data_IF_603818120504
#
_entry.id   IF_603818120504
#
_cell.length_a   1.000
_cell.length_b   1.000
_cell.length_c   1.000
_cell.angle_alpha   90.00
_cell.angle_beta   90.00
_cell.angle_gamma   90.00
#
_symmetry.space_group_name_H-M   'P 1'
#
loop_
_entity.id
_entity.type
_entity.pdbx_description
1 polymer ?
#
# COMPACT_ATOMS: atom_id res chain seq x y z
N UNK A 1 -9.39 -24.57 -9.99
CA UNK A 1 -10.09 -23.00 -10.55
C UNK A 1 -11.03 -21.89 -10.32
N UNK A 2 -11.12 -21.28 -9.86
CA UNK A 2 -12.07 -20.62 -9.06
C UNK A 2 -13.38 -19.63 -10.27
N UNK A 3 -14.20 -19.89 -9.70
CA UNK A 3 -15.59 -19.60 -10.53
C UNK A 3 -16.22 -18.22 -10.59
N UNK A 4 -14.98 -17.19 -9.63
CA UNK A 4 -15.83 -16.09 -9.31
C UNK A 4 -14.62 -14.80 -9.63
N UNK A 5 -13.93 -14.92 -10.74
CA UNK A 5 -13.07 -13.75 -11.45
C UNK A 5 -13.50 -13.72 -12.92
N UNK A 6 -13.91 -12.83 -13.41
CA UNK A 6 -14.42 -12.14 -14.73
C UNK A 6 -13.64 -12.68 -15.69
N UNK A 7 -13.76 -13.57 -16.27
CA UNK A 7 -12.91 -13.96 -17.69
C UNK A 7 -13.69 -12.52 -19.05
N UNK A 8 -12.76 -11.47 -18.93
CA UNK A 8 -12.83 -10.09 -19.91
C UNK A 8 -12.19 -11.35 -21.06
N UNK A 9 -13.04 -11.10 -22.10
CA UNK A 9 -12.28 -11.90 -23.39
C UNK A 9 -11.21 -10.72 -23.78
N UNK A 10 -9.92 -11.06 -23.68
CA UNK A 10 -8.41 -10.08 -24.24
C UNK A 10 -9.13 -9.29 -25.44
N UNK A 11 -8.67 -8.24 -25.45
CA UNK A 11 -8.95 -8.37 -27.04
C UNK A 11 -7.20 -8.04 -27.46
N UNK A 12 -7.39 -8.73 -28.85
CA UNK A 12 -5.96 -9.17 -28.79
C UNK A 12 -4.95 -8.13 -29.51
N UNK A 13 -5.61 -6.54 -29.82
CA UNK A 13 -4.52 -5.91 -29.93
C UNK A 13 -5.29 -4.56 -29.37
N UNK A 14 -4.51 -4.15 -27.98
CA UNK A 14 -5.49 -3.17 -27.07
C UNK A 14 -4.28 -1.66 -27.81
N UNK A 15 -4.73 -0.98 -28.83
CA UNK A 15 -3.94 0.65 -28.95
C UNK A 15 -4.04 1.06 -27.18
N UNK A 16 -2.75 1.77 -27.30
CA UNK A 16 -2.51 2.70 -25.91
C UNK A 16 -3.43 3.73 -26.19
N UNK A 17 -4.25 3.55 -24.71
CA UNK A 17 -5.27 5.14 -24.50
C UNK A 17 -4.11 5.88 -23.74
N UNK A 18 -4.29 7.25 -23.49
CA UNK A 18 -4.10 8.14 -22.60
C UNK A 18 -4.13 7.67 -21.19
N UNK A 19 -4.78 6.82 -20.40
CA UNK A 19 -4.98 6.05 -19.10
C UNK A 19 -4.18 5.34 -19.33
N UNK A 20 -3.64 4.27 -20.06
CA UNK A 20 -2.61 3.04 -20.18
C UNK A 20 -1.23 3.45 -19.27
N UNK A 21 -1.35 3.03 -18.28
CA UNK A 21 0.35 3.22 -17.51
C UNK A 21 1.40 2.27 -17.80
N UNK A 22 2.39 2.65 -18.30
CA UNK A 22 3.24 1.56 -18.24
C UNK A 22 4.55 1.60 -17.16
N UNK A 23 4.29 -0.17 -16.36
CA UNK A 23 4.68 -0.64 -15.60
C UNK A 23 6.51 0.01 -15.66
N UNK A 24 6.84 0.04 -16.65
CA UNK A 24 8.34 0.63 -16.63
C UNK A 24 8.54 1.55 -16.11
N UNK A 25 8.52 2.49 -16.72
CA UNK A 25 8.35 4.31 -16.20
C UNK A 25 8.03 4.40 -15.52
N UNK A 26 6.50 4.30 -14.76
CA UNK A 26 5.06 4.45 -14.69
C UNK A 26 4.47 5.68 -15.37
N UNK A 27 4.66 6.09 -16.43
CA UNK A 27 4.31 7.46 -17.28
C UNK A 27 3.22 6.38 -17.97
N UNK A 28 2.29 7.37 -18.34
CA UNK A 28 0.80 7.21 -19.51
C UNK A 28 1.08 7.45 -21.12
N UNK A 29 0.14 6.64 -21.57
CA UNK A 29 0.01 6.63 -22.93
C UNK A 29 0.57 5.66 -23.78
N UNK A 30 1.53 5.21 -23.61
CA UNK A 30 1.97 3.66 -24.21
C UNK A 30 1.96 2.28 -23.32
N UNK A 31 2.69 1.19 -23.87
CA UNK A 31 2.51 0.01 -23.06
C UNK A 31 4.03 -0.30 -22.69
N UNK A 32 4.52 -1.43 -22.14
CA UNK A 32 5.93 -1.55 -21.28
C UNK A 32 6.97 -1.63 -22.70
N UNK A 33 5.78 -2.31 -23.78
CA UNK A 33 7.32 -3.02 -25.14
C UNK A 33 7.43 -2.01 -25.96
N UNK A 34 6.46 -0.54 -26.04
CA UNK A 34 7.16 0.58 -26.49
C UNK A 34 8.09 1.66 -25.64
N UNK A 35 8.08 0.89 -24.22
CA UNK A 35 8.66 2.16 -23.27
C UNK A 35 10.57 2.08 -23.73
N UNK A 36 10.67 3.40 -24.06
CA UNK A 36 11.82 3.63 -24.33
C UNK A 36 12.62 4.48 -23.15
N UNK A 37 12.09 4.78 -22.23
CA UNK A 37 12.69 5.54 -20.87
C UNK A 37 13.19 4.64 -20.10
N UNK A 38 13.79 4.58 -19.39
CA UNK A 38 14.55 4.52 -18.18
C UNK A 38 13.12 3.94 -17.30
N UNK A 39 13.75 3.19 -16.26
CA UNK A 39 13.25 2.62 -15.33
C UNK A 39 13.68 3.83 -13.98
N UNK A 40 12.69 4.74 -13.43
CA UNK A 40 13.15 5.39 -12.93
C UNK A 40 13.03 4.39 -11.28
N UNK A 41 14.29 5.03 -10.59
CA UNK A 41 14.35 4.71 -9.43
C UNK A 41 13.46 5.23 -8.70
N UNK A 42 12.56 4.73 -7.74
CA UNK A 42 11.88 5.61 -6.86
C UNK A 42 11.69 4.75 -5.60
N UNK A 43 12.11 5.75 -4.42
CA UNK A 43 12.42 5.21 -3.27
C UNK A 43 11.11 4.77 -2.44
N UNK A 44 11.12 4.07 -2.09
CA UNK A 44 9.57 3.63 -1.07
C UNK A 44 9.82 4.14 0.05
N UNK A 45 9.67 4.66 0.56
CA UNK A 45 9.87 5.80 2.42
C UNK A 45 9.59 4.28 3.37
N UNK A 46 10.42 4.37 3.97
CA UNK A 46 10.03 3.29 5.47
C UNK A 46 9.55 3.99 6.39
N UNK A 47 8.62 2.86 6.52
CA UNK A 47 7.44 2.53 7.30
C UNK A 47 7.41 3.76 8.27
N UNK A 48 8.44 4.21 9.31
CA UNK A 48 8.92 5.28 10.22
C UNK A 48 8.59 6.82 9.68
N UNK A 49 9.53 6.93 8.28
CA UNK A 49 9.62 8.14 7.49
C UNK A 49 7.97 8.40 6.85
N UNK A 50 7.15 7.20 6.73
CA UNK A 50 5.84 7.14 6.73
C UNK A 50 5.06 8.00 7.81
N UNK A 51 5.47 7.84 8.78
CA UNK A 51 4.58 8.04 10.03
C UNK A 51 4.91 9.38 10.29
N UNK A 52 6.14 10.12 9.86
CA UNK A 52 6.57 11.47 9.96
C UNK A 52 6.22 12.30 9.45
N UNK A 53 5.49 11.90 8.71
CA UNK A 53 4.80 13.18 7.36
C UNK A 53 3.78 13.84 8.16
N UNK A 54 3.83 14.94 7.94
CA UNK A 54 2.88 15.77 8.81
C UNK A 54 1.37 15.71 8.65
N UNK A 55 1.23 15.43 7.33
CA UNK A 55 0.06 15.41 6.11
C UNK A 55 -0.53 14.30 6.96
N UNK A 56 0.17 12.92 7.02
CA UNK A 56 -0.18 11.88 7.52
C UNK A 56 -0.87 11.86 8.85
N UNK A 57 -0.17 12.31 9.64
CA UNK A 57 0.07 12.82 11.16
C UNK A 57 -1.78 13.87 11.33
N UNK A 58 -1.59 14.85 10.73
CA UNK A 58 -2.64 15.48 10.27
C UNK A 58 -4.14 15.04 10.29
N UNK A 59 -4.28 14.05 9.10
CA UNK A 59 -5.55 13.00 9.01
C UNK A 59 -5.17 11.98 9.91
N UNK A 60 -4.32 11.54 11.08
CA UNK A 60 -4.39 10.29 11.94
C UNK A 60 -4.93 10.88 13.37
N UNK A 61 -4.82 12.17 13.13
CA UNK A 61 -5.32 13.54 14.39
C UNK A 61 -6.49 13.72 14.25
N UNK A 62 -7.63 14.38 12.98
CA UNK A 62 -8.28 13.90 12.56
C UNK A 62 -9.28 12.93 12.55
N UNK A 63 -8.35 11.94 12.65
CA UNK A 63 -9.25 10.60 12.69
C UNK A 63 -9.53 9.69 13.70
N UNK A 64 -8.90 10.74 14.81
CA UNK A 64 -8.30 10.69 16.66
C UNK A 64 -9.47 9.91 17.18
N UNK A 65 -10.12 8.97 16.75
CA UNK A 65 -11.11 8.12 17.38
C UNK A 65 -10.49 6.77 16.93
N UNK A 66 -9.71 6.10 17.42
CA UNK A 66 -9.97 4.23 16.99
C UNK A 66 -11.13 3.85 17.00
N UNK A 67 -12.15 3.52 16.37
CA UNK A 67 -13.36 2.58 16.21
C UNK A 67 -13.26 1.52 16.92
N UNK A 68 -12.44 1.24 17.97
CA UNK A 68 -12.17 0.36 18.47
C UNK A 68 -12.12 0.69 20.25
N UNK A 69 -13.01 0.77 20.34
CA UNK A 69 -13.08 1.08 22.23
C UNK A 69 -11.98 -0.09 22.54
N UNK A 70 -10.56 0.43 23.28
CA UNK A 70 -9.98 -0.28 23.65
C UNK A 70 -10.47 -0.83 25.40
N UNK A 71 -10.89 -1.89 25.88
CA UNK A 71 -11.62 -2.42 26.67
C UNK A 71 -10.77 -2.05 28.12
N UNK A 72 -11.37 -2.22 28.90
CA UNK A 72 -10.70 -1.13 30.07
C UNK A 72 -9.37 -2.75 30.84
N UNK A 73 -9.37 -4.07 30.26
CA UNK A 73 -8.19 -5.14 30.13
C UNK A 73 -7.34 -4.44 30.16
N UNK A 74 -6.92 -3.74 28.71
CA UNK A 74 -5.49 -3.11 28.42
C UNK A 74 -4.83 -2.10 29.22
N UNK A 75 -6.15 -0.84 29.95
CA UNK A 75 -5.51 0.06 30.61
C UNK A 75 -4.82 0.04 31.99
N UNK A 76 -4.87 -1.52 32.57
CA UNK A 76 -4.01 -1.99 33.61
C UNK A 76 -2.90 -2.15 33.37
N UNK A 77 -2.40 -1.54 33.68
CA UNK A 77 -0.50 -1.36 33.78
C UNK A 77 0.03 -2.42 34.99
N UNK A 78 0.60 -3.32 34.15
CA UNK A 78 1.59 -4.63 35.21
C UNK A 78 1.32 -5.52 35.91
N UNK A 79 1.31 -7.04 34.89
CA UNK A 79 1.20 -8.11 35.54
C UNK A 79 1.19 -9.32 34.81
N UNK A 80 2.52 -9.14 33.71
CA UNK A 80 2.72 -10.67 33.97
C UNK A 80 4.32 -10.38 32.47
N UNK A 81 5.32 -10.46 33.01
CA UNK A 81 6.71 -10.16 32.39
C UNK A 81 6.54 -12.04 32.61
N UNK A 82 6.34 -12.75 31.88
CA UNK A 82 6.59 -14.31 31.59
C UNK A 82 8.47 -13.30 31.11
N UNK A 83 9.55 -13.64 32.16
CA UNK A 83 10.62 -13.81 32.04
C UNK A 83 10.48 -15.39 31.22
N UNK A 84 11.59 -15.51 30.08
CA UNK A 84 12.21 -16.84 29.60
C UNK A 84 10.71 -17.63 28.71
N UNK A 85 11.13 -17.40 27.44
CA UNK A 85 11.54 -18.36 26.33
C UNK A 85 12.16 -17.88 25.74
N UNK A 86 13.64 -17.52 25.39
CA UNK A 86 14.14 -17.85 23.89
C UNK A 86 15.03 -19.32 24.18
N UNK A 87 14.06 -20.02 23.47
CA UNK A 87 14.72 -21.26 22.53
C UNK A 87 14.63 -21.28 21.46
#
# INVERSE_FOLDING_TARGET
>A
MSKFAPHRRSNNNPRANSATVCQKCLGTGHFIFECKSTRPYVSRPSRTELLENPKLLAKLKAEGKPSVEVPEEFKTKYGDRRPDLCD
#
